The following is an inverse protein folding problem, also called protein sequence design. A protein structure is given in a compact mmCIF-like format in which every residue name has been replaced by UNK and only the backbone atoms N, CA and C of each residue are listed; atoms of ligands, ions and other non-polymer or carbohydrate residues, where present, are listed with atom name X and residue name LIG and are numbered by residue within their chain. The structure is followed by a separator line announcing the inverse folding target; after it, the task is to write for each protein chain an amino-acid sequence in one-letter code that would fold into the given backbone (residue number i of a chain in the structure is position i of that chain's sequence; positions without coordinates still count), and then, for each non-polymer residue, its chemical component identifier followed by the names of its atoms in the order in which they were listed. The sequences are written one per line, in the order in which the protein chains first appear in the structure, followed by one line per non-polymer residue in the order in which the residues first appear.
data_IF_583081156557
#
_entry.id   IF_583081156557
#
_cell.length_a   1.000
_cell.length_b   1.000
_cell.length_c   1.000
_cell.angle_alpha   90.00
_cell.angle_beta   90.00
_cell.angle_gamma   90.00
#
_symmetry.space_group_name_H-M   'P 1'
#
loop_
_entity.id
_entity.type
_entity.pdbx_description
1 polymer ?
#
# COMPACT_ATOMS: atom_id res chain seq x y z
N UNK A 1 -1.41 1.90 6.97
CA UNK A 1 -1.95 0.96 8.10
C UNK A 1 -3.51 1.21 7.71
N UNK A 2 -4.05 0.26 8.28
CA UNK A 2 -5.93 -0.26 7.68
C UNK A 2 -6.27 1.62 7.36
N UNK A 3 -6.29 2.59 8.92
CA UNK A 3 -6.55 3.92 8.89
C UNK A 3 -6.23 4.16 7.85
N UNK A 4 -5.20 4.32 7.33
CA UNK A 4 -4.88 5.04 6.12
C UNK A 4 -5.46 5.16 5.18
N UNK A 5 -5.48 3.50 4.06
CA UNK A 5 -6.22 2.78 3.15
C UNK A 5 -7.56 3.15 3.35
N UNK A 6 -8.65 3.49 4.72
CA UNK A 6 -9.44 4.11 4.65
C UNK A 6 -9.87 5.52 4.28
N UNK A 7 -8.71 6.17 4.95
CA UNK A 7 -9.19 7.75 4.48
C UNK A 7 -8.73 7.95 3.26
N UNK A 8 -8.03 6.84 2.40
CA UNK A 8 -7.37 7.30 0.73
C UNK A 8 -8.85 6.83 0.01
N UNK A 9 -9.42 5.99 0.48
CA UNK A 9 -11.14 5.29 -0.18
C UNK A 9 -11.91 5.78 0.12
N UNK A 10 -12.12 6.09 1.24
CA UNK A 10 -13.70 6.97 1.74
C UNK A 10 -14.41 6.26 2.51
N UNK A 11 -14.11 4.84 2.89
CA UNK A 11 -14.92 4.02 3.13
C UNK A 11 -13.97 2.51 4.14
N UNK A 12 -15.23 1.59 4.86
CA UNK A 12 -14.29 0.76 5.83
C UNK A 12 -13.63 -0.16 4.70
N UNK A 13 -12.90 -0.80 4.63
CA UNK A 13 -11.66 -1.67 4.34
C UNK A 13 -11.34 -2.95 4.95
N UNK A 14 -12.25 -4.07 5.55
CA UNK A 14 -11.54 -3.92 6.65
C UNK A 14 -12.13 -5.88 6.05
N UNK A 15 -12.80 -5.80 5.11
CA UNK A 15 -13.34 -7.31 4.37
C UNK A 15 -12.66 -7.50 3.65
N UNK A 16 -12.15 -6.44 2.96
CA UNK A 16 -10.84 -6.22 2.15
C UNK A 16 -9.18 -7.05 2.18
N UNK A 17 -8.72 -6.19 3.32
CA UNK A 17 -7.65 -6.85 4.06
C UNK A 17 -7.60 -7.90 4.39
N UNK A 18 -8.75 -8.19 4.89
CA UNK A 18 -9.22 -9.81 5.09
C UNK A 18 -8.75 -10.44 4.27
N UNK A 19 -9.44 -10.52 2.89
CA UNK A 19 -9.52 -11.00 1.60
C UNK A 19 -8.75 -11.20 1.20
N UNK A 20 -7.55 -10.18 1.42
CA UNK A 20 -6.18 -9.70 0.48
C UNK A 20 -5.00 -10.52 1.46
N UNK A 21 -4.96 -10.94 2.75
CA UNK A 21 -4.53 -11.39 3.52
C UNK A 21 -4.47 -12.88 3.32
N UNK A 22 -5.72 -13.20 3.84
CA UNK A 22 -6.45 -14.70 3.08
C UNK A 22 -5.90 -15.66 1.50
N UNK A 23 -6.03 -14.50 0.59
CA UNK A 23 -5.20 -15.06 -0.47
C UNK A 23 -3.82 -14.74 -0.54
N UNK A 24 -3.07 -14.02 0.50
CA UNK A 24 -1.54 -14.86 0.47
C UNK A 24 -1.03 -13.14 -0.17
N UNK A 25 -1.71 -12.17 -0.63
CA UNK A 25 -1.21 -11.20 -1.81
C UNK A 25 -0.81 -10.09 -1.02
N UNK A 26 -1.20 -9.83 0.73
CA UNK A 26 -0.68 -8.79 1.42
C UNK A 26 -0.34 -9.00 2.82
N UNK A 27 0.21 -8.58 3.77
CA UNK A 27 0.76 -9.48 5.39
C UNK A 27 0.83 -8.04 5.80
N UNK A 28 1.04 -8.66 7.34
CA UNK A 28 1.94 -7.53 8.30
C UNK A 28 2.96 -7.15 8.18
N UNK A 29 3.17 -6.20 8.11
CA UNK A 29 5.30 -5.96 8.33
C UNK A 29 5.94 -5.04 9.51
N UNK A 30 4.55 -5.76 10.34
CA UNK A 30 4.79 -4.74 11.49
C UNK A 30 4.15 -4.11 12.18
N UNK A 31 4.67 -2.84 12.87
CA UNK A 31 3.65 -1.83 13.64
C UNK A 31 4.23 -0.50 13.96
N UNK A 32 3.51 0.36 13.86
CA UNK A 32 3.93 1.84 13.42
C UNK A 32 4.34 2.09 14.84
N UNK A 33 5.41 2.64 15.25
CA UNK A 33 5.77 3.09 17.27
C UNK A 33 4.49 4.68 17.23
N UNK A 34 3.39 4.94 17.23
CA UNK A 34 2.69 5.47 17.12
C UNK A 34 1.57 4.86 18.00
N UNK A 35 0.90 6.28 18.77
CA UNK A 35 -0.42 5.34 19.54
C UNK A 35 -1.23 4.70 19.04
N UNK A 36 -1.47 3.65 19.24
CA UNK A 36 -2.57 2.20 18.93
C UNK A 36 -1.73 1.70 18.54
N UNK A 37 -0.61 2.06 18.21
CA UNK A 37 0.62 0.96 17.44
C UNK A 37 0.03 -0.04 16.27
N UNK A 38 -0.67 0.92 14.88
CA UNK A 38 -1.54 -0.12 14.36
C UNK A 38 -0.48 -1.00 13.54
N UNK A 39 -1.23 -1.55 12.55
CA UNK A 39 -0.24 -2.36 11.66
C UNK A 39 0.02 -1.85 10.53
N UNK A 40 1.30 -2.21 9.90
CA UNK A 40 1.27 -1.83 8.66
C UNK A 40 1.14 -3.41 7.66
N UNK A 41 0.85 -3.19 6.45
CA UNK A 41 0.57 -3.90 5.43
C UNK A 41 1.64 -3.71 4.56
N UNK A 42 2.25 -5.34 3.76
CA UNK A 42 2.69 -4.82 2.50
C UNK A 42 2.32 -5.83 1.51
N UNK A 43 3.15 -5.63 0.10
CA UNK A 43 2.91 -6.70 -1.06
C UNK A 43 3.73 -8.23 -0.34
N UNK A 44 3.08 -9.24 -0.82
CA UNK A 44 3.73 -10.15 -0.84
C UNK A 44 4.99 -10.74 -2.08
N UNK A 45 5.75 -12.18 -2.45
CA UNK A 45 5.64 -12.08 -3.63
C UNK A 45 4.77 -12.74 -4.71
N UNK A 46 4.08 -13.36 -3.81
CA UNK A 46 2.22 -13.65 -4.78
C UNK A 46 1.28 -12.42 -5.62
N UNK A 47 1.48 -11.38 -4.48
CA UNK A 47 1.12 -9.95 -5.26
C UNK A 47 2.01 -9.95 -6.56
N UNK A 48 3.39 -9.58 -6.50
CA UNK A 48 4.13 -9.70 -7.95
C UNK A 48 3.59 -11.02 -8.54
N UNK A 49 3.64 -12.19 -8.45
CA UNK A 49 3.31 -13.12 -9.67
C UNK A 49 1.68 -12.85 -10.30
N UNK A 50 0.90 -12.80 -9.57
CA UNK A 50 -0.47 -12.18 -9.77
C UNK A 50 -0.46 -10.93 -10.93
N UNK A 51 0.33 -10.13 -10.97
CA UNK A 51 0.52 -9.08 -11.56
C UNK A 51 1.06 -9.12 -12.63
N UNK A 52 2.08 -10.49 -12.84
CA UNK A 52 3.21 -10.81 -13.87
C UNK A 52 4.26 -9.79 -13.84
N UNK A 53 4.44 -9.55 -13.19
CA UNK A 53 5.80 -8.49 -12.79
C UNK A 53 7.22 -9.56 -11.66
N UNK A 54 8.44 -8.67 -12.27
CA UNK A 54 9.07 -9.55 -11.10
C UNK A 54 9.84 -8.29 -10.10
N UNK A 55 9.04 -7.10 -9.84
CA UNK A 55 9.59 -6.26 -8.92
C UNK A 55 8.16 -5.09 -8.89
N UNK A 56 8.35 -4.49 -8.05
CA UNK A 56 7.66 -3.08 -7.57
C UNK A 56 8.23 -2.14 -8.80
N UNK A 57 9.11 -2.21 -8.84
CA UNK A 57 9.18 -0.93 -9.97
C UNK A 57 8.65 -1.63 -10.96
N UNK A 58 8.30 -2.26 -11.40
CA UNK A 58 7.49 -2.28 -12.92
C UNK A 58 6.37 -2.13 -13.26
N UNK A 59 5.80 -1.21 -11.74
CA UNK A 59 4.57 -0.54 -11.70
C UNK A 59 4.52 0.45 -12.56
N UNK A 60 3.14 0.53 -13.12
CA UNK A 60 2.60 1.70 -13.93
C UNK A 60 2.72 3.44 -12.74
N UNK A 61 3.74 4.27 -13.74
CA UNK A 61 4.04 5.83 -12.83
C UNK A 61 2.13 5.74 -12.14
N UNK A 62 1.96 6.27 -10.94
CA UNK A 62 1.00 6.75 -10.44
C UNK A 62 0.73 7.48 -11.56
N UNK A 63 -0.67 8.32 -11.83
CA UNK A 63 -1.39 8.89 -12.49
C UNK A 63 -1.58 10.24 -11.52
N UNK A 64 -0.98 11.51 -11.91
CA UNK A 64 -1.32 12.39 -10.24
C UNK A 64 -2.91 12.18 -10.66
N UNK A 65 -3.43 11.91 -9.52
CA UNK A 65 -4.80 12.22 -8.37
C UNK A 65 -4.57 14.25 -8.92
N UNK A 66 -5.56 14.58 -9.27
CA UNK A 66 -5.17 16.10 -9.13
C UNK A 66 -6.07 16.38 -7.42
N UNK A 67 -5.02 16.86 -6.72
CA UNK A 67 -5.37 16.77 -5.44
C UNK A 67 -4.31 16.79 -4.30
N UNK A 68 -2.97 15.55 -4.43
CA UNK A 68 -2.46 15.12 -3.60
C UNK A 68 -0.94 16.25 -4.15
N UNK A 69 -1.13 17.25 -3.82
CA UNK A 69 0.65 18.05 -3.76
C UNK A 69 1.46 17.71 -2.54
N UNK A 70 2.48 16.42 -3.76
CA UNK A 70 3.56 16.27 -3.10
C UNK A 70 4.77 16.57 -3.96
N UNK A 71 5.78 17.52 -3.21
CA UNK A 71 6.71 18.34 -3.60
C UNK A 71 7.35 17.43 -4.78
N UNK A 72 8.36 18.30 -6.17
CA UNK A 72 8.74 17.20 -6.77
C UNK A 72 10.46 16.45 -5.79
N UNK A 73 10.68 15.70 -5.90
CA UNK A 73 12.19 15.25 -5.86
C UNK A 73 13.26 15.84 -6.11
N UNK A 74 13.63 17.07 -6.19
CA UNK A 74 14.83 17.61 -6.20
C UNK A 74 16.15 16.71 -6.43
N UNK A 75 16.75 16.37 -7.74
CA UNK A 75 18.18 15.49 -7.89
C UNK A 75 18.45 16.48 -8.22
N UNK A 76 19.77 17.02 -6.47
CA UNK A 76 21.00 17.41 -6.30
C UNK A 76 22.11 16.25 -6.80
N UNK A 77 22.50 16.61 -7.77
CA UNK A 77 23.98 15.54 -8.69
C UNK A 77 25.11 16.03 -7.91
#
# INVERSE_FOLDING_TARGET
TKAFVEQVRGVDCSGVLGSLTAKGLVEERGRLELPGRPLLYGTTPDFLRCLNISSLRELPPLERADGAEGEPAEDAG
#
